data_IF_371739455553
#
_entry.id   IF_371739455553
#
_cell.length_a   1.000
_cell.length_b   1.000
_cell.length_c   1.000
_cell.angle_alpha   90.00
_cell.angle_beta   90.00
_cell.angle_gamma   90.00
#
_symmetry.space_group_name_H-M   'P 1'
#
loop_
_entity.id
_entity.type
_entity.pdbx_description
1 polymer ?
#
# COMPACT_ATOMS: atom_id res chain seq x y z
N UNK A 1 6.18 0.79 -16.07
CA UNK A 1 6.21 1.41 -14.47
C UNK A 1 6.50 -0.12 -13.56
N UNK A 2 5.74 -0.74 -13.50
CA UNK A 2 5.40 -2.08 -12.45
C UNK A 2 6.24 -3.01 -13.07
N UNK A 3 7.10 -3.38 -13.68
CA UNK A 3 7.74 -3.95 -14.58
C UNK A 3 9.32 -3.49 -14.58
N UNK A 4 9.58 -2.29 -14.21
CA UNK A 4 10.57 -2.02 -14.68
C UNK A 4 10.92 -1.94 -13.74
N UNK A 5 12.49 -2.62 -13.60
CA UNK A 5 13.12 -3.08 -12.26
C UNK A 5 14.16 -1.72 -11.84
N UNK A 6 14.15 -0.42 -12.52
CA UNK A 6 14.86 0.77 -11.96
C UNK A 6 13.62 1.63 -10.90
N UNK A 7 12.14 1.21 -10.76
CA UNK A 7 11.45 1.92 -9.58
C UNK A 7 11.55 0.84 -8.99
N UNK A 8 11.65 1.69 -7.59
CA UNK A 8 11.52 0.88 -6.37
C UNK A 8 10.41 1.52 -5.45
N UNK A 9 9.43 2.47 -5.91
CA UNK A 9 8.72 2.98 -5.08
C UNK A 9 7.35 3.87 -5.94
N UNK A 10 6.28 3.46 -5.48
CA UNK A 10 5.03 3.76 -6.41
C UNK A 10 4.43 4.69 -5.57
N UNK A 11 4.02 5.92 -5.64
CA UNK A 11 3.22 6.58 -5.28
C UNK A 11 1.65 7.07 -5.89
N UNK A 12 0.76 6.64 -5.11
CA UNK A 12 -0.49 6.59 -5.76
C UNK A 12 -1.47 7.31 -4.99
N UNK A 13 -1.91 8.26 -5.94
CA UNK A 13 -2.73 9.64 -5.46
C UNK A 13 -3.40 9.94 -6.96
N UNK A 14 -4.58 8.15 -7.01
CA UNK A 14 -5.36 8.67 -7.73
C UNK A 14 -6.79 8.95 -7.34
N UNK A 15 -8.34 8.52 -7.76
CA UNK A 15 -9.32 8.67 -7.02
C UNK A 15 -9.47 7.31 -6.18
N UNK A 16 -10.14 7.92 -4.82
CA UNK A 16 -9.74 6.65 -3.63
C UNK A 16 -9.92 5.27 -4.13
N UNK A 17 -11.35 4.87 -5.27
CA UNK A 17 -11.95 4.06 -5.56
C UNK A 17 -10.69 3.09 -6.63
N UNK A 18 -9.54 3.05 -6.90
CA UNK A 18 -8.54 2.53 -7.40
C UNK A 18 -7.37 2.29 -6.39
N UNK A 19 -7.31 3.23 -5.18
CA UNK A 19 -6.38 2.87 -4.43
C UNK A 19 -5.90 0.92 -4.11
N UNK A 20 -7.03 0.23 -3.46
CA UNK A 20 -6.97 -0.55 -3.32
C UNK A 20 -6.42 -1.66 -4.26
N UNK A 21 -6.53 -1.82 -5.49
CA UNK A 21 -6.53 -2.47 -6.37
C UNK A 21 -4.41 -2.27 -7.07
N UNK A 22 -4.43 -0.56 -6.94
CA UNK A 22 -3.02 0.23 -7.09
C UNK A 22 -1.76 -0.47 -6.09
N UNK A 23 -2.61 -0.08 -5.27
CA UNK A 23 -1.98 -0.96 -3.65
C UNK A 23 -1.35 -2.32 -3.98
N UNK A 24 -2.45 -3.19 -4.36
CA UNK A 24 -2.52 -4.46 -4.33
C UNK A 24 -1.48 -4.90 -5.46
N UNK A 25 -1.66 -4.31 -6.64
CA UNK A 25 -0.41 -4.77 -7.59
C UNK A 25 0.94 -4.40 -7.82
N UNK A 26 1.22 -2.84 -6.77
CA UNK A 26 2.80 -2.53 -6.76
C UNK A 26 3.06 -3.57 -5.75
N UNK A 27 2.67 -4.03 -4.75
CA UNK A 27 3.02 -4.92 -3.59
C UNK A 27 3.41 -5.70 -4.29
N UNK A 28 2.30 -6.73 -5.14
CA UNK A 28 2.63 -7.86 -5.90
C UNK A 28 3.79 -8.37 -6.35
N UNK A 29 3.98 -7.15 -7.07
CA UNK A 29 4.78 -6.32 -8.02
C UNK A 29 6.80 -6.74 -7.44
N UNK A 30 6.29 -6.06 -5.63
CA UNK A 30 7.65 -6.35 -5.11
C UNK A 30 7.89 -4.77 -4.93
N UNK A 31 7.14 -3.54 -5.16
CA UNK A 31 7.34 -2.20 -5.08
C UNK A 31 6.78 -1.41 -3.82
N UNK A 32 8.17 -0.69 -3.49
CA UNK A 32 7.38 -0.09 -2.32
C UNK A 32 5.65 0.61 -2.75
N UNK A 33 4.96 1.54 -1.99
CA UNK A 33 3.93 2.31 -1.90
C UNK A 33 4.16 2.86 -1.06
N UNK A 34 3.36 4.14 -1.57
CA UNK A 34 2.82 5.51 -0.57
C UNK A 34 1.37 5.44 -1.46
N UNK A 35 0.19 5.36 -0.49
CA UNK A 35 -1.13 5.95 -0.93
C UNK A 35 -1.54 7.25 -0.37
N UNK A 36 -2.22 8.09 -0.91
CA UNK A 36 -3.26 9.53 -0.53
C UNK A 36 -4.13 8.81 0.68
N UNK A 37 -5.02 9.51 0.97
CA UNK A 37 -5.96 9.46 1.27
C UNK A 37 -7.07 9.90 0.71
N UNK A 38 -8.61 8.91 0.79
CA UNK A 38 -8.41 7.92 2.00
C UNK A 38 -7.70 6.92 1.59
N UNK A 39 -7.15 6.15 2.28
CA UNK A 39 -6.61 4.83 1.66
C UNK A 39 -7.56 3.77 1.67
N UNK A 40 -8.15 3.13 2.13
CA UNK A 40 -9.41 2.13 1.29
C UNK A 40 -10.51 2.51 2.22
N UNK A 41 -11.27 1.55 1.53
CA UNK A 41 -12.96 1.71 2.20
C UNK A 41 -12.61 1.06 3.03
N UNK A 42 -12.70 -0.20 3.28
CA UNK A 42 -12.60 -1.28 4.52
C UNK A 42 -11.19 -1.99 5.10
N UNK A 43 -11.88 -2.31 6.33
CA UNK A 43 -10.46 -2.41 7.48
C UNK A 43 -10.16 -3.56 6.49
N UNK A 44 -10.51 -4.67 5.83
CA UNK A 44 -10.26 -5.84 5.44
C UNK A 44 -9.29 -5.61 3.70
N UNK A 45 -9.72 -4.29 3.28
CA UNK A 45 -8.94 -4.28 2.21
C UNK A 45 -7.29 -3.88 2.78
N UNK A 46 -7.50 -3.19 4.20
CA UNK A 46 -6.16 -2.28 4.32
C UNK A 46 -5.31 -3.33 5.23
N UNK A 47 -5.96 -4.46 6.02
CA UNK A 47 -5.30 -5.54 6.67
C UNK A 47 -4.88 -6.84 5.87
N UNK A 48 -5.16 -7.16 4.30
CA UNK A 48 -4.66 -7.73 3.13
C UNK A 48 -3.63 -6.85 2.73
N UNK A 49 -3.69 -5.47 2.21
CA UNK A 49 -2.49 -5.00 2.10
C UNK A 49 -1.21 -5.06 2.81
N UNK A 50 -1.77 -4.37 4.30
CA UNK A 50 -0.46 -5.12 5.06
C UNK A 50 0.15 -6.23 5.33
N UNK A 51 -0.61 -7.29 5.38
CA UNK A 51 0.01 -8.42 5.62
C UNK A 51 0.89 -8.70 3.93
N UNK A 52 0.38 -8.29 2.84
CA UNK A 52 1.10 -8.65 2.00
C UNK A 52 2.55 -7.66 2.17
N UNK A 53 2.41 -6.50 2.48
CA UNK A 53 3.44 -5.62 2.52
C UNK A 53 4.80 -6.11 3.78
N UNK A 54 4.29 -6.55 4.45
CA UNK A 54 5.07 -7.13 5.53
C UNK A 54 5.80 -8.93 4.98
N UNK A 55 5.18 -9.68 4.35
CA UNK A 55 5.42 -10.76 3.78
C UNK A 55 6.75 -10.34 2.25
N UNK A 56 6.46 -9.53 1.74
CA UNK A 56 7.32 -8.87 0.66
C UNK A 56 8.54 -7.83 1.02
N UNK A 57 8.46 -7.57 2.70
CA UNK A 57 9.46 -6.40 2.90
C UNK A 57 8.88 -5.17 2.03
N UNK A 58 8.07 -5.22 1.72
CA UNK A 58 7.90 -3.63 1.12
C UNK A 58 7.32 -2.91 1.92
N UNK A 59 7.90 -1.57 2.41
CA UNK A 59 7.79 -0.71 3.78
C UNK A 59 6.06 0.08 2.92
N UNK A 60 5.51 -0.10 4.07
CA UNK A 60 3.79 0.42 3.70
C UNK A 60 4.23 1.96 4.68
N UNK A 61 4.20 2.97 3.69
CA UNK A 61 4.38 4.37 4.61
C UNK A 61 2.96 4.98 4.57
N UNK A 62 2.53 5.13 5.98
CA UNK A 62 1.40 5.89 6.04
C UNK A 62 1.02 7.35 6.32
N UNK A 63 0.72 7.88 5.14
CA UNK A 63 0.52 9.10 5.63
C UNK A 63 -0.59 9.92 6.69
N UNK A 64 -0.27 9.44 7.94
CA UNK A 64 -0.73 9.90 9.41
C UNK A 64 0.20 9.44 10.85
N UNK A 65 0.47 10.93 11.29
CA UNK A 65 1.14 10.44 13.07
C UNK A 65 0.63 9.66 14.28
N UNK A 66 0.00 8.22 13.08
CA UNK A 66 -0.86 7.37 14.51
C UNK A 66 -0.30 6.05 14.48
N UNK A 67 0.23 5.29 15.60
CA UNK A 67 0.62 3.81 15.03
C UNK A 67 -0.52 2.87 14.83
N UNK A 68 -0.43 2.16 14.25
CA UNK A 68 -1.64 1.33 14.24
C UNK A 68 -2.07 0.70 15.88
N UNK A 69 -3.13 0.21 16.34
CA UNK A 69 -3.19 -0.14 17.60
C UNK A 69 -2.73 -0.83 17.60
N UNK A 70 -2.13 -1.64 18.85
CA UNK A 70 -1.53 -2.42 18.92
C UNK A 70 -1.84 -4.46 19.06
N UNK A 71 -3.07 -4.30 18.65
CA UNK A 71 -4.17 -5.28 19.12
C UNK A 71 -4.45 -5.91 17.40
N UNK A 72 -3.78 -5.50 16.36
CA UNK A 72 -4.53 -6.08 15.08
C UNK A 72 -3.04 -6.87 14.25
#
# INVERSE_FOLDING_TARGET
MLKDDQVDTVYVATPSSMHYQMCLDSLAAGKNVICEKPFVFTTEEALELKQLADQKGCLHYRGHHQPLPASL
#
